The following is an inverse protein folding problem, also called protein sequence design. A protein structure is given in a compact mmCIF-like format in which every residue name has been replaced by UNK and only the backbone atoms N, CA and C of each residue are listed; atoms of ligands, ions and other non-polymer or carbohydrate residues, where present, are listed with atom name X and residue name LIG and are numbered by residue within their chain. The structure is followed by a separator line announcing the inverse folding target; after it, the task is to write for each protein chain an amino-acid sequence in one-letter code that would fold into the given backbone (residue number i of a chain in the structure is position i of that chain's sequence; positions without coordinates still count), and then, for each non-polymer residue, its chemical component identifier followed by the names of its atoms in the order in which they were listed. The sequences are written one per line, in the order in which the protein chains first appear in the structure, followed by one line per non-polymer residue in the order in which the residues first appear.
data_IF_657440877048
#
_entry.id   IF_657440877048
#
_cell.length_a   1.000
_cell.length_b   1.000
_cell.length_c   1.000
_cell.angle_alpha   90.00
_cell.angle_beta   90.00
_cell.angle_gamma   90.00
#
_symmetry.space_group_name_H-M   'P 1'
#
loop_
_entity.id
_entity.type
_entity.pdbx_description
1 polymer ?
#
# COMPACT_ATOMS: atom_id res chain seq x y z
N UNK A 1 -26.85 19.71 -30.97
CA UNK A 1 -26.30 18.65 -30.79
C UNK A 1 -24.70 18.54 -30.89
N UNK A 2 -23.97 19.10 -31.22
CA UNK A 2 -22.77 19.50 -31.22
C UNK A 2 -22.06 20.21 -29.96
N UNK A 3 -22.34 21.02 -29.75
CA UNK A 3 -22.03 21.76 -28.51
C UNK A 3 -21.87 20.20 -27.14
N UNK A 4 -22.85 19.78 -26.84
CA UNK A 4 -23.37 18.45 -26.11
C UNK A 4 -22.21 17.43 -26.19
N UNK A 5 -21.54 17.21 -27.51
CA UNK A 5 -20.35 16.32 -27.39
C UNK A 5 -19.34 16.98 -27.10
N UNK A 6 -19.42 18.41 -27.32
CA UNK A 6 -17.46 18.64 -26.82
C UNK A 6 -17.93 19.41 -25.48
N UNK A 7 -18.70 19.19 -24.80
CA UNK A 7 -18.93 19.80 -23.14
C UNK A 7 -18.67 18.02 -22.58
N UNK A 8 -19.45 17.13 -23.20
CA UNK A 8 -18.98 15.68 -22.82
C UNK A 8 -17.62 15.29 -22.96
N UNK A 9 -16.65 15.93 -23.70
CA UNK A 9 -15.83 15.66 -24.07
C UNK A 9 -14.27 16.19 -23.25
N UNK A 10 -14.73 17.45 -23.00
CA UNK A 10 -14.13 18.47 -22.01
C UNK A 10 -14.41 18.00 -20.41
N UNK A 11 -15.43 17.34 -20.17
CA UNK A 11 -15.16 16.48 -18.76
C UNK A 11 -14.96 15.46 -18.78
N UNK A 12 -14.73 14.30 -19.70
CA UNK A 12 -13.72 13.31 -19.77
C UNK A 12 -12.14 13.95 -19.43
N UNK A 13 -11.91 14.93 -20.02
CA UNK A 13 -10.38 15.04 -19.94
C UNK A 13 -9.89 15.51 -18.40
N UNK A 14 -10.73 16.34 -17.94
CA UNK A 14 -10.46 17.40 -16.83
C UNK A 14 -10.40 15.69 -15.54
N UNK A 15 -10.97 14.68 -15.66
CA UNK A 15 -11.01 13.72 -14.38
C UNK A 15 -9.54 12.93 -14.81
N UNK A 16 -8.89 12.92 -15.28
CA UNK A 16 -7.74 12.09 -15.93
C UNK A 16 -6.41 13.15 -15.92
N UNK A 17 -6.61 14.54 -15.26
CA UNK A 17 -4.85 15.02 -15.85
C UNK A 17 -5.07 15.50 -14.42
N UNK A 18 -4.21 14.75 -14.12
CA UNK A 18 -3.32 15.55 -12.96
C UNK A 18 -2.85 15.49 -10.92
N UNK A 19 -3.78 14.53 -10.68
CA UNK A 19 -3.68 14.13 -9.24
C UNK A 19 -2.53 13.21 -9.43
N UNK A 20 -1.55 13.14 -8.82
CA UNK A 20 -0.17 12.66 -8.55
C UNK A 20 0.06 12.50 -6.69
N UNK A 21 0.28 11.41 -6.49
CA UNK A 21 0.59 11.55 -4.56
C UNK A 21 1.51 12.75 -3.96
N UNK A 22 2.69 12.83 -4.95
CA UNK A 22 3.40 14.08 -4.43
C UNK A 22 2.84 15.57 -4.70
N UNK A 23 1.29 15.72 -5.62
CA UNK A 23 0.98 16.55 -5.24
C UNK A 23 0.03 17.44 -4.37
N UNK A 24 -0.01 15.65 -3.06
CA UNK A 24 -0.23 16.26 -1.42
C UNK A 24 0.80 16.69 -0.43
N UNK A 25 0.80 17.65 0.04
CA UNK A 25 1.36 18.35 1.23
C UNK A 25 1.58 17.10 2.31
N UNK A 26 1.22 15.87 1.96
CA UNK A 26 0.83 15.09 3.42
C UNK A 26 0.94 13.79 2.91
N UNK A 27 1.94 13.74 1.82
CA UNK A 27 2.21 12.73 1.10
C UNK A 27 3.76 12.30 2.07
N UNK A 28 3.93 10.75 2.24
CA UNK A 28 4.86 10.63 3.33
C UNK A 28 6.34 9.45 2.47
N UNK A 29 5.15 8.81 2.10
CA UNK A 29 5.86 7.76 0.99
C UNK A 29 5.23 7.27 -0.05
N UNK A 30 5.85 7.28 -1.42
CA UNK A 30 4.96 6.98 -2.66
C UNK A 30 5.98 5.66 -3.35
N UNK A 31 5.54 4.37 -3.19
CA UNK A 31 6.26 3.39 -4.31
C UNK A 31 5.33 2.97 -5.67
N UNK A 32 6.21 3.98 -6.22
CA UNK A 32 5.01 4.31 -7.81
C UNK A 32 5.36 2.41 -8.53
N UNK A 33 4.36 2.28 -9.14
CA UNK A 33 4.58 1.16 -10.07
C UNK A 33 5.37 1.15 -11.08
N UNK A 34 6.28 0.73 -11.50
CA UNK A 34 7.01 0.47 -12.42
C UNK A 34 8.02 1.33 -12.96
N UNK A 35 8.08 2.01 -11.57
CA UNK A 35 8.50 2.83 -11.73
C UNK A 35 9.80 3.21 -10.27
N UNK A 36 11.48 3.52 -10.34
CA UNK A 36 12.42 3.62 -9.39
C UNK A 36 12.68 2.42 -8.74
N UNK A 37 12.35 1.01 -9.39
CA UNK A 37 13.27 -0.05 -9.05
C UNK A 37 14.08 -0.37 -9.70
N UNK A 38 15.05 -0.69 -8.48
CA UNK A 38 16.68 -1.16 -9.07
C UNK A 38 16.87 -2.79 -8.89
N UNK A 39 16.98 -3.26 -10.13
CA UNK A 39 16.81 -4.88 -9.88
C UNK A 39 18.47 -5.47 -10.57
N UNK A 40 18.44 -6.48 -10.18
CA UNK A 40 19.66 -7.19 -11.25
C UNK A 40 19.07 -8.16 -12.55
N UNK A 41 19.46 -7.13 -13.80
CA UNK A 41 18.90 -8.35 -15.10
C UNK A 41 19.26 -9.25 -15.26
N UNK A 42 19.92 -9.90 -14.69
CA UNK A 42 20.21 -11.85 -15.13
C UNK A 42 19.38 -12.47 -13.72
N UNK A 43 19.26 -11.77 -12.83
CA UNK A 43 18.36 -12.64 -12.09
C UNK A 43 16.89 -12.37 -11.57
N UNK A 44 17.04 -10.85 -11.97
CA UNK A 44 15.32 -9.88 -11.49
C UNK A 44 15.30 -9.48 -10.06
N UNK A 45 16.31 -10.03 -9.49
CA UNK A 45 16.07 -9.87 -7.96
C UNK A 45 16.26 -8.18 -7.91
N UNK A 46 15.00 -7.99 -7.18
CA UNK A 46 15.10 -6.55 -6.76
C UNK A 46 15.72 -5.72 -4.93
N UNK A 47 16.88 -5.13 -5.38
CA UNK A 47 17.32 -4.48 -4.51
C UNK A 47 17.40 -2.91 -3.66
N UNK A 48 16.55 -2.43 -4.90
CA UNK A 48 15.82 -1.15 -3.85
C UNK A 48 14.77 -1.23 -4.88
N UNK A 49 13.40 -0.06 -4.62
CA UNK A 49 12.36 0.38 -4.38
C UNK A 49 12.24 1.76 -3.56
N UNK A 50 12.76 2.38 -4.68
CA UNK A 50 12.98 4.13 -4.10
C UNK A 50 11.89 5.11 -3.63
N UNK A 51 11.56 5.42 -3.03
CA UNK A 51 10.44 6.11 -2.48
C UNK A 51 10.42 7.45 -3.71
N UNK A 52 9.07 7.74 -4.28
CA UNK A 52 9.18 8.65 -5.76
C UNK A 52 9.03 10.03 -4.71
N UNK A 53 8.45 10.12 -3.47
CA UNK A 53 7.52 11.61 -2.56
C UNK A 53 8.91 11.72 -2.33
N UNK A 54 9.43 11.14 -1.15
CA UNK A 54 10.73 11.59 0.16
C UNK A 54 12.00 10.45 0.16
N UNK A 55 12.20 10.13 1.07
CA UNK A 55 13.58 9.96 1.60
C UNK A 55 13.32 8.12 2.46
N UNK A 56 12.10 7.60 2.02
CA UNK A 56 12.31 6.48 3.10
C UNK A 56 12.28 5.36 1.69
N UNK A 57 13.48 5.32 0.81
CA UNK A 57 13.83 4.56 0.03
C UNK A 57 14.42 2.98 0.52
N UNK A 58 13.37 2.09 0.05
CA UNK A 58 13.34 0.71 0.61
C UNK A 58 14.08 -0.49 0.35
N UNK A 59 15.19 -1.29 0.74
CA UNK A 59 15.99 -2.01 0.03
C UNK A 59 16.48 -3.19 0.78
N UNK A 60 17.36 -4.28 -0.22
CA UNK A 60 17.69 -4.97 0.30
C UNK A 60 18.74 -5.63 -0.03
N UNK A 61 19.95 -5.59 0.78
CA UNK A 61 21.54 -5.85 0.83
C UNK A 61 21.50 -7.63 0.48
N UNK A 62 20.72 -8.15 1.15
CA UNK A 62 20.46 -9.77 1.66
C UNK A 62 20.23 -10.58 -0.13
N UNK A 63 20.95 -10.80 -0.99
CA UNK A 63 20.32 -11.40 -2.49
C UNK A 63 19.29 -12.46 -2.28
N UNK A 64 19.57 -13.32 -0.67
CA UNK A 64 18.57 -14.68 -0.45
C UNK A 64 17.16 -14.26 0.36
N UNK A 65 17.02 -12.53 0.37
CA UNK A 65 16.12 -12.08 0.83
C UNK A 65 15.13 -11.45 -0.78
N UNK A 66 16.21 -11.24 -1.38
CA UNK A 66 15.71 -9.94 -2.52
C UNK A 66 14.27 -10.48 -3.25
N UNK A 67 13.40 -9.64 -3.20
CA UNK A 67 11.88 -10.24 -4.01
C UNK A 67 12.62 -9.90 -5.24
N UNK A 68 11.24 -10.38 -6.51
CA UNK A 68 11.55 -10.94 -7.63
C UNK A 68 10.95 -9.88 -8.57
N UNK A 69 11.29 -8.69 -9.92
CA UNK A 69 10.72 -8.02 -10.40
C UNK A 69 10.43 -8.48 -11.27
N UNK A 70 8.63 -9.10 -11.90
CA UNK A 70 8.31 -9.63 -12.90
C UNK A 70 8.54 -8.55 -14.31
N UNK A 71 8.83 -9.39 -14.92
CA UNK A 71 8.58 -8.98 -16.42
C UNK A 71 7.45 -8.84 -17.14
N UNK A 72 6.66 -8.06 -18.18
CA UNK A 72 5.81 -8.33 -18.84
C UNK A 72 4.81 -7.08 -18.64
N UNK A 73 3.63 -7.35 -19.09
CA UNK A 73 2.86 -6.29 -18.55
C UNK A 73 2.22 -6.09 -17.71
N UNK A 74 2.23 -6.73 -16.59
CA UNK A 74 2.05 -6.20 -15.18
C UNK A 74 2.99 -6.68 -14.19
N UNK A 75 4.09 -5.30 -14.71
CA UNK A 75 5.50 -5.86 -14.04
C UNK A 75 4.98 -5.20 -12.36
N UNK A 76 5.58 -5.95 -11.46
CA UNK A 76 5.25 -6.18 -10.21
C UNK A 76 6.52 -6.50 -9.24
N UNK A 77 6.55 -6.33 -7.69
CA UNK A 77 7.77 -6.69 -7.07
C UNK A 77 6.95 -8.18 -6.66
N UNK A 78 7.43 -9.67 -7.20
CA UNK A 78 7.02 -10.30 -6.31
C UNK A 78 7.65 -11.22 -5.09
N UNK A 79 7.45 -11.12 -4.15
CA UNK A 79 7.39 -11.69 -2.62
C UNK A 79 6.96 -13.13 -2.81
N UNK A 80 7.76 -14.17 -2.27
CA UNK A 80 7.94 -15.70 -2.46
C UNK A 80 7.22 -15.84 -0.74
N UNK A 81 6.88 -15.36 0.01
CA UNK A 81 5.77 -15.78 1.28
C UNK A 81 7.11 -16.74 2.46
N UNK A 82 8.18 -16.50 2.02
CA UNK A 82 9.01 -17.21 2.98
C UNK A 82 10.25 -16.08 4.05
N UNK A 83 10.89 -15.46 2.92
CA UNK A 83 12.19 -13.86 3.49
C UNK A 83 11.89 -12.94 2.41
N UNK A 84 11.61 -13.27 1.32
CA UNK A 84 11.42 -11.71 0.66
C UNK A 84 10.87 -10.70 1.41
N UNK A 85 11.47 -9.77 1.55
CA UNK A 85 11.26 -8.54 1.96
C UNK A 85 12.22 -6.98 1.62
N UNK A 86 12.05 -5.76 1.68
CA UNK A 86 12.89 -4.96 1.54
C UNK A 86 12.61 -3.94 2.47
N UNK A 87 13.11 -2.90 3.69
CA UNK A 87 13.68 -2.17 4.45
C UNK A 87 14.03 -0.98 4.20
N UNK A 88 13.98 -0.07 5.15
CA UNK A 88 14.29 1.57 5.45
C UNK A 88 14.79 1.47 6.63
N UNK A 89 16.11 2.46 6.90
CA UNK A 89 16.75 2.81 7.82
C UNK A 89 15.11 4.19 8.06
N UNK A 90 14.89 5.21 7.54
CA UNK A 90 14.14 5.95 8.49
C UNK A 90 12.63 5.71 7.94
N UNK A 91 12.29 5.80 9.38
CA UNK A 91 10.88 5.00 9.66
C UNK A 91 9.78 6.21 9.25
N UNK A 92 8.73 5.64 8.69
CA UNK A 92 7.79 6.54 8.65
C UNK A 92 6.49 6.33 9.91
N UNK A 93 6.04 7.48 10.44
CA UNK A 93 5.33 7.22 12.03
C UNK A 93 4.37 7.93 11.40
N UNK A 94 3.12 6.93 11.44
CA UNK A 94 1.48 7.92 11.46
C UNK A 94 1.08 7.76 12.34
N UNK A 95 0.96 8.53 13.69
CA UNK A 95 0.68 9.06 14.59
C UNK A 95 -0.80 9.86 14.76
N UNK A 96 -1.33 10.43 13.67
CA UNK A 96 -2.58 10.78 13.66
C UNK A 96 -3.65 10.29 12.63
N UNK A 97 -4.24 11.19 11.68
CA UNK A 97 -4.70 11.07 10.41
C UNK A 97 -4.01 10.33 9.67
N UNK A 98 -4.42 9.27 8.66
CA UNK A 98 -3.81 8.85 7.32
C UNK A 98 -4.42 7.95 6.51
N UNK A 99 -4.04 8.03 5.13
CA UNK A 99 -4.57 7.18 4.44
C UNK A 99 -3.29 5.97 3.45
N UNK A 100 -3.81 4.79 3.50
CA UNK A 100 -2.61 4.16 3.18
C UNK A 100 -3.33 3.44 2.07
N UNK A 101 -2.93 3.13 0.72
CA UNK A 101 -3.24 2.76 -0.58
C UNK A 101 -2.29 1.79 -0.95
N UNK A 102 -2.79 0.31 -1.62
CA UNK A 102 -1.77 -0.83 -1.68
C UNK A 102 -2.61 -1.12 -2.86
N UNK A 103 -1.81 -1.43 -3.85
CA UNK A 103 -2.01 -2.40 -5.12
C UNK A 103 -1.48 -3.20 -5.15
N UNK A 104 -1.74 -4.52 -4.75
CA UNK A 104 -0.99 -5.55 -4.57
C UNK A 104 -2.16 -7.28 -5.01
N UNK A 105 -1.32 -8.21 -5.71
CA UNK A 105 -1.75 -9.93 -5.96
C UNK A 105 -1.74 -10.21 -4.50
N UNK A 106 -3.04 -11.13 -3.99
CA UNK A 106 -2.42 -11.52 -2.52
C UNK A 106 -2.56 -13.02 -2.91
N UNK A 107 -1.50 -13.79 -2.70
CA UNK A 107 -1.58 -14.98 -3.24
C UNK A 107 -1.49 -16.25 -1.62
N UNK A 108 -1.68 -15.33 -0.69
CA UNK A 108 -1.60 -16.16 0.51
C UNK A 108 -2.26 -15.33 1.73
N UNK A 109 -3.13 -15.76 2.71
CA UNK A 109 -3.55 -15.37 3.88
C UNK A 109 -2.50 -15.71 4.90
N UNK A 110 -2.70 -14.65 5.87
CA UNK A 110 -1.52 -14.66 7.05
C UNK A 110 -0.47 -13.75 7.23
N UNK A 111 -0.35 -13.08 5.59
CA UNK A 111 0.84 -12.39 5.90
C UNK A 111 0.83 -11.19 5.52
N UNK A 112 1.74 -10.50 5.99
CA UNK A 112 1.96 -8.95 5.83
C UNK A 112 2.28 -8.30 4.80
N UNK A 113 1.94 -6.95 4.68
CA UNK A 113 1.92 -6.30 3.75
C UNK A 113 3.08 -5.10 3.63
N UNK A 114 2.25 -4.18 4.98
CA UNK A 114 3.87 -3.28 5.36
C UNK A 114 3.53 -3.28 7.17
N UNK A 115 4.98 -3.20 7.67
CA UNK A 115 5.31 -3.11 8.98
C UNK A 115 6.50 -2.27 9.30
N UNK A 116 6.61 -2.29 10.72
CA UNK A 116 7.67 -2.08 11.76
C UNK A 116 8.21 -3.39 11.64
N UNK A 117 9.76 -3.04 11.28
CA UNK A 117 10.70 -4.79 11.04
C UNK A 117 11.09 -4.85 12.46
N UNK A 118 11.08 -3.82 13.48
CA UNK A 118 11.60 -4.08 14.79
C UNK A 118 10.51 -4.41 15.72
N UNK A 119 9.45 -4.49 15.56
CA UNK A 119 8.42 -4.70 16.04
C UNK A 119 7.51 -5.83 15.80
N UNK A 120 6.14 -6.03 16.59
CA UNK A 120 5.07 -6.72 16.68
C UNK A 120 4.00 -5.99 16.84
N UNK A 121 4.14 -5.12 17.05
CA UNK A 121 2.93 -3.69 17.52
C UNK A 121 2.62 -2.95 16.18
N UNK A 122 3.00 -2.72 14.88
CA UNK A 122 2.61 -1.96 13.99
C UNK A 122 2.66 -2.91 13.17
N UNK A 123 1.71 -2.97 11.98
CA UNK A 123 1.80 -3.66 10.48
C UNK A 123 0.21 -3.09 9.81
N UNK A 124 0.25 -3.74 8.98
CA UNK A 124 -0.86 -4.20 7.88
C UNK A 124 -1.04 -5.46 7.50
N UNK A 125 -1.77 -6.22 7.92
CA UNK A 125 -1.35 -7.90 7.49
C UNK A 125 -2.47 -8.11 7.05
N UNK A 126 -2.69 -9.40 6.08
CA UNK A 126 -3.86 -10.02 5.79
C UNK A 126 -4.00 -11.49 6.66
N UNK A 127 -5.38 -11.31 8.01
CA UNK A 127 -5.05 -12.69 8.80
C UNK A 127 -5.56 -13.73 8.40
N UNK A 128 -5.56 -14.87 8.63
CA UNK A 128 -6.19 -15.95 8.11
C UNK A 128 -7.04 -16.13 8.20
N UNK A 129 -7.96 -15.43 8.86
CA UNK A 129 -9.56 -14.69 9.15
C UNK A 129 -10.05 -14.55 7.70
N UNK A 130 -9.03 -13.96 6.70
CA UNK A 130 -9.54 -12.92 5.25
C UNK A 130 -9.65 -11.82 6.37
N UNK A 131 -9.29 -11.26 7.02
CA UNK A 131 -9.26 -9.29 7.24
C UNK A 131 -7.95 -8.59 7.42
N UNK A 132 -8.28 -7.36 6.79
CA UNK A 132 -7.61 -6.79 6.69
C UNK A 132 -6.55 -6.31 8.79
N UNK A 133 -6.04 -6.56 9.07
CA UNK A 133 -5.47 -5.72 10.26
C UNK A 133 -4.61 -4.85 10.30
N UNK A 134 -5.00 -3.93 10.98
CA UNK A 134 -4.38 -3.02 11.35
C UNK A 134 -3.66 -2.93 13.12
N UNK A 135 -1.97 -2.12 13.05
CA UNK A 135 -1.75 -2.19 14.29
C UNK A 135 -0.93 -1.12 14.41
N UNK A 136 -1.09 -0.37 15.51
CA UNK A 136 -0.69 0.66 15.43
C UNK A 136 -0.11 0.72 17.31
N UNK A 137 0.94 1.21 17.71
CA UNK A 137 1.22 0.45 19.26
C UNK A 137 0.78 -0.52 20.13
N UNK A 138 0.26 -1.61 19.55
CA UNK A 138 0.12 -2.98 20.00
C UNK A 138 -1.56 -2.92 19.93
N UNK A 139 -1.94 -1.71 19.41
CA UNK A 139 -3.51 -1.82 19.25
C UNK A 139 -4.05 -2.37 18.08
N UNK A 140 -5.42 -2.63 17.94
CA UNK A 140 -5.50 -3.60 16.94
C UNK A 140 -6.65 -3.49 16.31
N UNK A 141 -6.86 -3.24 15.28
CA UNK A 141 -8.63 -3.03 14.01
C UNK A 141 -8.11 -4.08 12.98
N UNK A 142 -9.00 -4.94 13.19
CA UNK A 142 -9.59 -6.20 12.30
C UNK A 142 -10.57 -5.53 11.38
N UNK A 143 -10.27 -5.09 9.74
CA UNK A 143 -10.98 -4.57 8.57
C UNK A 143 -11.63 -5.75 8.05
N UNK A 144 -13.14 -6.23 8.44
CA UNK A 144 -13.51 -7.25 7.56
C UNK A 144 -14.01 -6.92 6.19
N UNK A 145 -13.78 -8.05 4.97
CA UNK A 145 -14.39 -7.69 3.72
C UNK A 145 -15.81 -7.77 3.90
N UNK A 146 -16.84 -7.15 3.12
CA UNK A 146 -17.90 -7.75 3.03
C UNK A 146 -18.39 -8.75 2.37
N UNK A 147 -17.54 -8.69 1.66
CA UNK A 147 -17.73 -10.57 0.75
C UNK A 147 -16.80 -10.35 0.60
N UNK A 148 -16.10 -11.53 -0.19
CA UNK A 148 -15.38 -12.19 -1.27
C UNK A 148 -14.18 -12.16 -0.35
N UNK A 149 -12.80 -12.93 -0.91
CA UNK A 149 -11.63 -12.95 -0.63
C UNK A 149 -10.53 -11.90 -0.98
N UNK A 150 -9.47 -11.60 -0.40
CA UNK A 150 -8.16 -11.51 -0.94
C UNK A 150 -8.16 -11.69 -1.72
N UNK A 151 -7.36 -10.97 -3.50
CA UNK A 151 -6.79 -11.75 -3.97
C UNK A 151 -6.35 -10.40 -5.02
N UNK A 152 -6.50 -10.46 -6.56
CA UNK A 152 -5.53 -8.89 -7.37
C UNK A 152 -6.36 -7.88 -7.08
N UNK A 153 -6.33 -7.06 -6.73
CA UNK A 153 -6.72 -5.67 -6.44
C UNK A 153 -6.23 -4.60 -6.09
N UNK A 154 -6.76 -4.23 -5.00
CA UNK A 154 -6.38 -2.72 -4.30
C UNK A 154 -6.96 -2.47 -3.20
N UNK A 155 -6.45 -1.85 -2.03
CA UNK A 155 -6.75 -1.87 -0.59
C UNK A 155 -6.65 -0.19 -0.61
N UNK A 156 -7.41 0.63 0.16
CA UNK A 156 -7.42 1.86 0.57
C UNK A 156 -7.75 1.87 1.94
N UNK A 157 -7.13 1.79 3.23
CA UNK A 157 -7.03 2.19 4.58
C UNK A 157 -6.81 3.56 5.25
N UNK A 158 -7.68 4.10 5.74
CA UNK A 158 -7.73 5.57 6.41
C UNK A 158 -7.72 5.18 7.67
N UNK A 159 -7.70 6.11 8.64
CA UNK A 159 -7.47 6.29 10.07
C UNK A 159 -8.05 8.30 10.17
N UNK A 160 -9.14 8.47 10.50
CA UNK A 160 -9.33 10.42 11.21
C UNK A 160 -9.03 10.61 11.84
N UNK A 161 -9.02 12.16 12.41
CA UNK A 161 -8.42 12.45 13.32
C UNK A 161 -9.35 12.22 14.60
N UNK A 162 -10.21 11.31 14.66
CA UNK A 162 -11.02 10.85 15.94
C UNK A 162 -10.56 9.20 16.19
N UNK A 163 -9.54 8.83 15.18
CA UNK A 163 -9.04 7.50 15.38
C UNK A 163 -10.41 6.40 14.33
N UNK A 164 -11.27 6.88 14.22
CA UNK A 164 -11.84 6.00 13.20
C UNK A 164 -11.27 5.80 11.85
N UNK A 165 -11.63 4.30 12.11
CA UNK A 165 -10.96 3.23 10.59
C UNK A 165 -11.79 3.47 9.27
N UNK A 166 -11.24 3.50 8.01
CA UNK A 166 -11.98 3.65 6.97
C UNK A 166 -11.65 2.44 6.35
N UNK A 167 -12.17 1.78 5.42
CA UNK A 167 -11.41 0.63 4.44
C UNK A 167 -12.31 0.46 3.03
N UNK A 168 -11.90 0.33 2.25
CA UNK A 168 -11.90 0.32 0.68
C UNK A 168 -11.42 -0.70 -0.04
N UNK A 169 -11.93 -2.17 -0.40
CA UNK A 169 -11.29 -3.11 -1.64
C UNK A 169 -12.20 -2.56 -2.60
N UNK A 170 -11.14 -2.39 -3.81
CA UNK A 170 -11.00 -2.41 -4.79
C UNK A 170 -12.30 -1.39 -5.27
N UNK A 171 -12.06 -0.12 -4.47
CA UNK A 171 -12.86 0.84 -4.32
C UNK A 171 -14.30 0.63 -3.81
N UNK A 172 -14.37 -0.32 -3.05
CA UNK A 172 -15.97 -1.04 -2.52
C UNK A 172 -15.37 -0.33 -0.73
N UNK A 173 -16.52 0.40 -0.40
CA UNK A 173 -16.17 0.72 0.79
C UNK A 173 -16.80 -0.80 1.53
N UNK A 174 -15.77 -0.73 2.81
CA UNK A 174 -16.28 -2.07 3.21
C UNK A 174 -17.41 -1.78 4.50
N UNK A 175 -17.76 -0.58 4.92
CA UNK A 175 -18.26 0.31 5.92
C UNK A 175 -18.21 -0.36 7.86
N UNK A 176 -16.89 -0.58 7.59
CA UNK A 176 -16.28 -0.54 9.19
C UNK A 176 -16.77 0.36 10.00
N UNK A 177 -16.80 -0.43 11.16
CA UNK A 177 -17.39 0.45 12.44
C UNK A 177 -16.35 0.57 13.62
N UNK A 178 -15.00 0.46 13.55
CA UNK A 178 -13.65 0.09 14.61
C UNK A 178 -12.75 1.45 14.55
N UNK A 179 -12.29 1.37 15.66
CA UNK A 179 -11.22 2.65 16.07
C UNK A 179 -10.12 1.76 16.03
N UNK A 180 -8.84 2.61 15.64
CA UNK A 180 -7.42 2.01 15.78
C UNK A 180 -7.04 3.57 16.35
N UNK A 181 -6.22 3.39 17.84
CA UNK A 181 -5.18 4.63 18.61
C UNK A 181 -4.23 3.93 18.42
N UNK A 182 -2.84 5.14 18.77
CA UNK A 182 -1.63 5.02 18.71
C UNK A 182 -0.74 5.54 17.33
N UNK A 183 0.63 5.17 17.30
CA UNK A 183 1.10 5.38 16.40
C UNK A 183 1.41 4.14 15.31
N UNK A 184 1.30 4.09 14.07
CA UNK A 184 1.74 3.03 13.20
C UNK A 184 3.03 3.39 12.60
N UNK A 185 3.92 2.87 12.64
CA UNK A 185 5.36 2.85 12.42
C UNK A 185 5.77 1.90 11.23
N UNK A 186 6.52 2.08 10.02
CA UNK A 186 6.66 1.39 9.16
C UNK A 186 7.40 1.68 8.45
N UNK A 187 8.39 0.66 8.64
CA UNK A 187 9.65 0.48 7.81
C UNK A 187 10.27 -0.42 6.71
N UNK A 188 9.28 -1.27 6.44
CA UNK A 188 9.21 -2.71 6.24
C UNK A 188 8.19 -2.99 5.19
N UNK A 189 8.39 -3.51 4.06
CA UNK A 189 7.52 -4.05 2.94
C UNK A 189 7.79 -5.19 3.17
N UNK A 190 6.59 -6.66 3.20
CA UNK A 190 6.74 -7.66 3.29
C UNK A 190 7.12 -8.57 4.13
N UNK A 191 7.61 -7.88 5.54
CA UNK A 191 7.86 -8.65 6.32
C UNK A 191 7.75 -7.64 7.62
N UNK A 192 7.81 -8.39 9.24
CA UNK A 192 7.82 -8.15 10.13
C UNK A 192 8.77 -8.11 11.18
N UNK A 193 8.99 -8.03 12.39
CA UNK A 193 10.23 -8.49 12.94
C UNK A 193 10.35 -9.44 13.04
N UNK A 194 11.67 -9.95 12.76
CA UNK A 194 12.07 -11.51 12.75
C UNK A 194 11.43 -12.42 11.66
N UNK A 195 11.74 -11.82 10.33
CA UNK A 195 10.84 -12.03 9.44
C UNK A 195 9.60 -13.50 9.21
N UNK A 196 8.74 -12.73 9.92
CA UNK A 196 7.74 -13.50 10.39
C UNK A 196 6.57 -13.27 9.54
N UNK A 197 5.82 -13.95 8.93
CA UNK A 197 4.46 -13.80 8.02
C UNK A 197 4.99 -13.16 6.89
N UNK A 198 6.12 -13.59 6.14
CA UNK A 198 6.66 -12.71 5.11
C UNK A 198 5.73 -13.20 3.63
N UNK A 199 5.59 -11.68 3.39
CA UNK A 199 4.12 -11.62 2.15
C UNK A 199 4.19 -12.43 1.08
N UNK A 200 2.90 -13.05 0.51
CA UNK A 200 2.97 -14.43 -0.68
C UNK A 200 2.28 -13.32 -1.88
N UNK A 201 3.07 -12.81 -2.18
CA UNK A 201 1.81 -12.60 -3.92
C UNK A 201 2.73 -11.19 -4.45
N UNK A 202 2.64 -10.29 -5.32
CA UNK A 202 2.82 -9.59 -6.04
C UNK A 202 2.30 -7.92 -5.74
N UNK A 203 3.54 -7.15 -5.06
CA UNK A 203 2.84 -5.92 -4.78
C UNK A 203 3.34 -4.41 -5.94
N UNK A 204 2.50 -3.48 -6.57
CA UNK A 204 2.29 -2.84 -7.67
C UNK A 204 2.81 -1.41 -7.51
N UNK A 205 1.80 -1.34 -6.56
CA UNK A 205 2.21 -0.08 -5.88
C UNK A 205 1.36 0.24 -4.58
N UNK A 206 2.38 1.05 -3.68
CA UNK A 206 2.31 1.73 -2.00
C UNK A 206 2.14 2.98 -1.99
N UNK A 207 1.16 3.91 -1.89
CA UNK A 207 1.13 5.05 -1.48
C UNK A 207 0.46 5.49 0.07
N UNK A 208 1.41 6.69 0.93
CA UNK A 208 0.96 6.73 2.32
C UNK A 208 1.18 7.76 2.62
N UNK A 209 0.05 8.63 3.14
CA UNK A 209 0.19 10.00 3.78
C UNK A 209 -0.29 9.70 4.76
N UNK A 210 0.28 11.11 5.45
CA UNK A 210 -0.17 11.44 7.10
C UNK A 210 -1.85 12.45 7.25
N UNK A 211 -2.56 12.24 6.05
CA UNK A 211 -3.85 13.08 6.30
C UNK A 211 -4.55 11.76 6.24
N UNK A 212 -6.14 12.43 5.94
CA UNK A 212 -7.45 11.85 5.55
C UNK A 212 -8.21 13.23 5.03
N UNK A 213 -9.20 12.49 4.16
CA UNK A 213 -9.95 13.23 3.78
C UNK A 213 -10.94 12.69 2.63
N UNK A 214 -12.00 12.47 2.55
CA UNK A 214 -13.23 12.02 1.41
C UNK A 214 -12.29 12.38 0.08
N UNK A 215 -12.08 13.67 -0.04
CA UNK A 215 -11.45 13.76 -1.38
C UNK A 215 -9.56 13.33 -1.80
N UNK A 216 -9.61 12.99 -0.35
CA UNK A 216 -7.97 12.26 -0.84
C UNK A 216 -8.29 10.78 -1.51
N UNK A 217 -8.97 9.72 -0.53
CA UNK A 217 -9.43 8.77 -0.38
C UNK A 217 -10.22 8.55 -2.00
N UNK A 218 -10.77 9.28 -2.41
CA UNK A 218 -10.98 8.75 -3.49
C UNK A 218 -10.33 9.13 -5.03
N UNK A 219 -9.27 9.94 -4.44
CA UNK A 219 -8.29 10.46 -5.62
C UNK A 219 -7.42 9.04 -5.23
N UNK A 220 -6.99 8.48 -4.26
CA UNK A 220 -6.05 7.37 -3.62
C UNK A 220 -6.68 6.35 -4.81
N UNK A 221 -8.31 6.00 -4.64
CA UNK A 221 -9.26 4.90 -4.91
C UNK A 221 -8.97 4.79 -6.34
N UNK A 222 -9.28 6.07 -7.44
CA UNK A 222 -8.88 6.24 -8.42
C UNK A 222 -7.74 6.02 -9.26
N UNK A 223 -6.77 6.31 -8.45
CA UNK A 223 -5.29 6.06 -9.06
C UNK A 223 -5.02 4.57 -9.22
N UNK A 224 -4.96 3.21 -8.10
CA UNK A 224 -4.95 2.26 -8.10
C UNK A 224 -6.16 1.33 -8.75
N UNK A 225 -7.29 1.98 -9.04
CA UNK A 225 -7.93 1.23 -10.19
C UNK A 225 -7.34 1.52 -11.71
N UNK A 226 -6.77 2.60 -11.52
CA UNK A 226 -6.40 2.63 -13.32
C UNK A 226 -4.77 2.30 -13.85
N UNK A 227 -4.02 1.57 -12.44
CA UNK A 227 -2.93 0.65 -12.77
C UNK A 227 -3.21 -0.66 -13.45
#
# INVERSE_FOLDING_TARGET
MLALKQALSLVSTNILGGWTPDSEGSVVAWYQHDTDITFDPSTNLVSAWNDSANNHDMVQATVSEQPFNTPGAYTGILFDGTSDNLQTTVQMSLSGAFTVGIKCKIDATGKVLIADNTTNNEMFKITSSNNLRVKADGNTADLGLASGTFGDGYLVVTRDASNNMGFWHNGVDQSVSVSLSGTADIDAIGVRNTDLNAFDGTMYEIVIFSSESAALTANVNSRLANL
#
